data_IF_610707206040
#
_entry.id   IF_610707206040
#
_cell.length_a   1.000
_cell.length_b   1.000
_cell.length_c   1.000
_cell.angle_alpha   90.00
_cell.angle_beta   90.00
_cell.angle_gamma   90.00
#
_symmetry.space_group_name_H-M   'P 1'
#
loop_
_entity.id
_entity.type
_entity.pdbx_description
1 polymer ?
#
# COMPACT_ATOMS: atom_id res chain seq x y z
N UNK A 1 -6.92 -31.65 7.50
CA UNK A 1 -6.46 -30.79 6.85
C UNK A 1 -5.86 -30.45 6.02
N UNK A 2 -6.29 -29.51 4.91
CA UNK A 2 -5.88 -29.78 3.58
C UNK A 2 -4.63 -28.32 3.33
N UNK A 3 -3.76 -28.55 3.40
CA UNK A 3 -2.59 -27.82 3.51
C UNK A 3 -2.38 -26.59 2.70
N UNK A 4 -3.58 -26.97 0.92
CA UNK A 4 -3.41 -25.88 0.26
C UNK A 4 -5.04 -24.72 0.46
N UNK A 5 -5.91 -25.10 1.59
CA UNK A 5 -6.47 -23.84 2.10
C UNK A 5 -6.23 -23.43 3.07
N UNK A 6 -4.96 -23.52 4.10
CA UNK A 6 -4.20 -23.12 4.93
C UNK A 6 -3.76 -21.85 4.57
N UNK A 7 -2.84 -22.52 3.66
CA UNK A 7 -1.90 -21.44 2.32
C UNK A 7 -2.73 -20.57 2.15
N UNK A 8 -4.09 -20.56 1.25
CA UNK A 8 -4.75 -19.80 0.92
C UNK A 8 -5.60 -18.65 1.65
N UNK A 9 -5.67 -19.29 2.84
CA UNK A 9 -6.47 -18.85 4.30
C UNK A 9 -5.08 -17.33 4.59
N UNK A 10 -3.76 -18.00 4.90
CA UNK A 10 -3.17 -16.77 5.52
C UNK A 10 -2.76 -16.04 4.09
N UNK A 11 -2.58 -16.20 3.09
CA UNK A 11 -2.63 -15.41 1.74
C UNK A 11 -3.35 -14.20 1.89
N UNK A 12 -4.51 -14.22 2.08
CA UNK A 12 -5.97 -13.02 2.30
C UNK A 12 -6.00 -12.41 3.28
N UNK A 13 -5.19 -13.15 4.75
CA UNK A 13 -5.16 -12.19 5.90
C UNK A 13 -3.84 -11.56 5.73
N UNK A 14 -2.68 -11.66 5.17
CA UNK A 14 -1.41 -10.60 5.11
C UNK A 14 -2.09 -9.82 4.34
N UNK A 15 -2.26 -9.77 3.08
CA UNK A 15 -3.11 -9.24 2.26
C UNK A 15 -4.17 -7.84 2.95
N UNK A 16 -4.94 -8.50 3.68
CA UNK A 16 -5.80 -7.79 4.24
C UNK A 16 -5.63 -7.11 5.36
N UNK A 17 -4.28 -7.11 6.21
CA UNK A 17 -3.44 -6.68 7.08
C UNK A 17 -3.08 -5.97 6.96
N UNK A 18 -1.95 -5.61 5.78
CA UNK A 18 -1.66 -4.59 4.68
C UNK A 18 -2.47 -3.66 4.07
N UNK A 19 -3.31 -3.69 3.34
CA UNK A 19 -4.68 -2.92 3.06
C UNK A 19 -5.22 -1.93 4.44
N UNK A 20 -5.60 -2.81 5.51
CA UNK A 20 -6.10 -2.08 6.40
C UNK A 20 -5.17 -1.25 6.91
N UNK A 21 -3.72 -1.54 7.03
CA UNK A 21 -2.72 -0.68 7.86
C UNK A 21 -2.83 1.07 7.02
N UNK A 22 -2.11 0.65 5.94
CA UNK A 22 -2.66 1.84 4.64
C UNK A 22 -4.04 2.73 4.36
N UNK A 23 -5.32 1.82 4.49
CA UNK A 23 -6.38 2.45 5.15
C UNK A 23 -6.21 3.70 6.46
N UNK A 24 -5.65 2.79 7.68
CA UNK A 24 -5.84 3.48 8.29
C UNK A 24 -4.90 4.40 8.68
N UNK A 25 -3.49 4.55 7.94
CA UNK A 25 -2.71 5.69 7.78
C UNK A 25 -3.06 6.71 7.10
N UNK A 26 -4.04 6.63 5.88
CA UNK A 26 -4.84 7.30 4.73
C UNK A 26 -5.48 8.19 5.43
N UNK A 27 -6.14 7.42 6.43
CA UNK A 27 -7.71 8.31 6.91
C UNK A 27 -6.71 9.04 8.14
N UNK A 28 -6.01 8.88 8.94
CA UNK A 28 -5.18 9.60 9.81
C UNK A 28 -4.42 11.03 9.19
N UNK A 29 -3.61 10.49 8.02
CA UNK A 29 -2.99 12.16 6.96
C UNK A 29 -4.30 12.79 6.13
N UNK A 30 -5.63 12.31 6.30
CA UNK A 30 -6.45 12.67 5.31
C UNK A 30 -6.47 14.39 5.63
N UNK A 31 -6.53 15.00 6.37
CA UNK A 31 -6.41 16.52 6.73
C UNK A 31 -5.43 17.00 5.99
N UNK A 32 -4.08 16.38 6.33
CA UNK A 32 -2.87 16.91 5.62
C UNK A 32 -2.72 16.64 4.52
N UNK A 33 -3.43 15.46 3.67
CA UNK A 33 -3.34 14.93 2.36
C UNK A 33 -4.31 16.38 1.25
N UNK A 34 -5.58 16.74 2.22
CA UNK A 34 -5.82 17.72 1.49
C UNK A 34 -5.69 19.46 1.51
N UNK A 35 -4.83 19.53 2.41
CA UNK A 35 -4.17 20.40 3.03
C UNK A 35 -3.09 21.00 1.78
N UNK A 36 -2.38 19.73 1.16
CA UNK A 36 -1.63 19.67 0.05
C UNK A 36 -2.44 19.84 -1.21
N UNK A 37 -3.61 19.35 -1.25
CA UNK A 37 -4.82 19.41 -2.57
C UNK A 37 -4.29 18.17 -3.03
N UNK A 38 -3.96 17.13 -2.04
CA UNK A 38 -3.80 15.60 -2.69
C UNK A 38 -5.15 15.18 -2.31
N UNK A 39 -5.35 13.76 -2.74
CA UNK A 39 -6.28 13.17 -2.97
C UNK A 39 -5.85 11.79 -2.89
N UNK A 40 -5.94 10.14 -1.86
CA UNK A 40 -5.10 8.96 -2.36
C UNK A 40 -6.51 8.33 -2.62
N UNK A 41 -5.83 7.13 -3.75
CA UNK A 41 -6.93 6.31 -3.58
C UNK A 41 -6.39 4.86 -3.84
N UNK A 42 -6.99 4.58 -2.97
CA UNK A 42 -6.11 2.88 -2.58
C UNK A 42 -6.72 1.64 -3.59
N UNK A 43 -6.37 1.39 -4.51
CA UNK A 43 -6.46 0.24 -5.40
C UNK A 43 -7.03 -1.03 -4.83
N UNK A 44 -7.76 -2.23 -5.17
CA UNK A 44 -7.75 -3.21 -5.01
C UNK A 44 -6.39 -3.72 -5.25
N UNK A 45 -5.37 -4.73 -4.33
CA UNK A 45 -5.27 -5.81 -4.96
C UNK A 45 -4.50 -6.59 -5.94
N UNK A 46 -3.83 -6.42 -6.98
CA UNK A 46 -3.55 -6.66 -7.79
C UNK A 46 -2.85 -8.56 -7.82
N UNK A 47 -3.60 -9.55 -8.11
CA UNK A 47 -3.29 -10.88 -7.80
C UNK A 47 -2.52 -11.22 -8.40
N UNK A 48 -1.21 -12.24 -8.56
CA UNK A 48 -0.38 -12.88 -9.33
C UNK A 48 -0.10 -13.92 -8.69
N UNK A 49 -0.71 -15.20 -9.44
CA UNK A 49 -0.33 -16.58 -8.99
C UNK A 49 0.15 -17.01 -10.81
N UNK A 50 1.53 -17.78 -9.93
CA UNK A 50 2.61 -18.48 -11.33
C UNK A 50 3.19 -19.27 -10.94
N UNK A 51 3.88 -20.20 -11.89
CA UNK A 51 4.39 -21.67 -10.77
C UNK A 51 5.61 -21.25 -9.95
N UNK A 52 6.11 -20.15 -10.18
CA UNK A 52 6.91 -19.60 -8.86
C UNK A 52 6.45 -18.53 -7.35
N UNK A 53 5.11 -19.33 -7.74
CA UNK A 53 4.45 -18.95 -6.37
C UNK A 53 3.47 -17.44 -6.20
N UNK A 54 2.70 -17.17 -5.01
CA UNK A 54 1.93 -15.97 -5.19
C UNK A 54 2.73 -14.64 -4.73
N UNK A 55 2.24 -13.92 -5.49
CA UNK A 55 2.49 -12.34 -5.31
C UNK A 55 1.32 -11.45 -5.42
N UNK A 56 1.14 -10.41 -4.58
CA UNK A 56 0.56 -9.39 -4.70
C UNK A 56 0.76 -8.07 -4.88
N UNK A 57 0.45 -7.14 -5.38
CA UNK A 57 0.79 -5.70 -5.85
C UNK A 57 -0.64 -4.99 -5.30
N UNK A 58 -0.40 -3.68 -3.97
CA UNK A 58 -0.92 -3.13 -3.55
C UNK A 58 -0.98 -1.59 -4.18
N UNK A 59 -1.33 -0.86 -4.87
CA UNK A 59 -1.02 0.40 -5.46
C UNK A 59 -1.85 1.48 -4.69
N UNK A 60 -1.14 2.52 -4.17
CA UNK A 60 -2.12 3.88 -3.94
C UNK A 60 -1.45 5.05 -4.79
N UNK A 61 -2.54 5.83 -5.37
CA UNK A 61 -2.41 6.91 -6.10
C UNK A 61 -2.67 8.00 -5.31
N UNK A 62 -2.08 8.98 -6.15
CA UNK A 62 -2.36 10.53 -5.60
C UNK A 62 -2.35 10.94 -6.61
N UNK A 63 -3.72 12.18 -6.03
CA UNK A 63 -4.25 13.16 -7.32
C UNK A 63 -4.39 14.49 -6.53
N UNK A 64 -3.90 15.62 -7.61
CA UNK A 64 -4.68 16.99 -7.67
C UNK A 64 -5.59 17.14 -8.75
N UNK A 65 -7.05 17.06 -7.85
CA UNK A 65 -8.01 17.05 -8.89
C UNK A 65 -7.98 16.19 -9.81
N UNK A 66 -7.98 16.49 -11.10
CA UNK A 66 -8.02 15.34 -11.73
C UNK A 66 -6.78 15.01 -12.66
N UNK A 67 -5.97 15.29 -12.15
CA UNK A 67 -4.37 15.34 -12.30
C UNK A 67 -3.47 14.10 -11.88
N UNK A 68 -3.01 13.19 -12.09
CA UNK A 68 -2.02 12.40 -11.46
C UNK A 68 -0.68 13.15 -11.14
N UNK A 69 -0.58 12.93 -9.74
CA UNK A 69 0.91 13.34 -9.25
C UNK A 69 1.91 12.20 -9.03
N UNK A 70 1.70 11.40 -8.15
CA UNK A 70 2.48 10.49 -7.67
C UNK A 70 1.68 8.68 -7.44
N UNK A 71 2.66 8.08 -7.22
CA UNK A 71 2.04 6.54 -7.26
C UNK A 71 3.15 6.22 -6.26
N UNK A 72 2.60 4.64 -4.91
CA UNK A 72 2.99 4.52 -4.19
C UNK A 72 2.61 2.66 -4.16
N UNK A 73 3.32 1.65 -4.60
CA UNK A 73 3.16 0.06 -5.13
C UNK A 73 4.36 -0.55 -4.05
N UNK A 74 3.45 -1.30 -3.44
CA UNK A 74 3.57 -2.19 -2.59
C UNK A 74 3.64 -3.37 -3.12
N UNK A 75 4.28 -4.46 -2.57
CA UNK A 75 4.70 -6.15 -3.37
C UNK A 75 4.71 -7.25 -2.11
N UNK A 76 3.83 -8.03 -1.99
CA UNK A 76 3.58 -8.97 -0.68
C UNK A 76 3.64 -10.18 -1.56
N UNK A 77 4.65 -10.39 -1.16
CA UNK A 77 5.13 -11.97 -2.06
C UNK A 77 4.97 -12.92 -0.67
N UNK A 78 4.55 -14.45 -0.84
CA UNK A 78 4.12 -15.55 -0.43
C UNK A 78 4.81 -17.00 -0.97
N UNK A 79 5.68 -17.51 -0.24
CA UNK A 79 6.14 -18.54 -0.23
C UNK A 79 7.95 -18.42 0.02
N UNK A 80 7.80 -17.83 1.74
CA UNK A 80 9.08 -18.13 2.08
C UNK A 80 9.87 -16.55 2.06
N UNK A 81 9.25 -15.46 1.69
CA UNK A 81 10.04 -14.18 0.94
C UNK A 81 9.59 -12.97 1.34
N UNK A 82 8.31 -12.89 2.16
CA UNK A 82 8.16 -11.71 2.83
C UNK A 82 8.70 -11.71 4.41
N UNK A 83 9.93 -10.79 4.14
CA UNK A 83 10.70 -10.77 5.39
C UNK A 83 10.14 -9.65 6.11
N UNK A 84 9.32 -8.63 5.41
CA UNK A 84 9.17 -7.19 5.88
C UNK A 84 8.13 -7.53 6.91
N UNK A 85 8.05 -7.75 8.45
CA UNK A 85 7.39 -7.01 9.26
C UNK A 85 6.25 -6.27 9.27
N UNK A 86 4.77 -6.23 9.66
CA UNK A 86 3.88 -5.21 9.82
C UNK A 86 4.38 -3.94 9.81
N UNK A 87 5.28 -3.96 11.33
CA UNK A 87 5.91 -2.79 11.81
C UNK A 87 6.43 -2.25 10.37
N UNK A 88 7.67 -3.06 10.01
CA UNK A 88 8.47 -2.44 8.41
C UNK A 88 7.39 -1.68 7.49
N UNK A 89 6.29 -2.54 7.05
CA UNK A 89 5.48 -2.27 6.38
C UNK A 89 5.17 -0.29 6.71
N UNK A 90 4.38 -0.33 7.75
CA UNK A 90 3.98 0.74 8.34
C UNK A 90 4.54 1.95 8.31
N UNK A 91 5.98 1.53 9.09
CA UNK A 91 7.30 2.63 8.48
C UNK A 91 7.44 3.11 7.26
N UNK A 92 7.44 1.94 6.38
CA UNK A 92 7.62 2.21 5.02
C UNK A 92 6.91 3.06 4.48
N UNK A 93 5.67 2.68 4.65
CA UNK A 93 4.59 3.70 3.70
C UNK A 93 4.34 4.99 4.53
N UNK A 94 4.32 5.17 5.87
CA UNK A 94 4.42 6.43 6.94
C UNK A 94 5.93 7.79 5.48
N UNK A 95 6.70 7.02 5.70
CA UNK A 95 7.90 7.88 5.25
C UNK A 95 7.52 7.69 3.85
N UNK A 96 7.19 7.30 2.97
CA UNK A 96 6.97 7.65 1.10
C UNK A 96 5.91 8.16 1.42
N UNK A 97 5.04 8.23 2.10
CA UNK A 97 3.20 9.14 1.99
C UNK A 97 4.18 10.53 2.49
N UNK A 98 5.09 11.03 3.52
CA UNK A 98 5.95 12.28 3.71
C UNK A 98 6.70 12.70 2.61
N UNK A 99 7.28 11.91 1.96
CA UNK A 99 7.52 11.90 0.99
C UNK A 99 6.79 12.63 -0.46
N UNK A 100 6.23 11.91 -0.60
CA UNK A 100 4.74 12.52 -1.39
C UNK A 100 4.08 13.89 -1.30
N UNK A 101 3.91 14.17 0.23
CA UNK A 101 3.64 15.68 0.79
C UNK A 101 4.38 16.49 0.67
N UNK A 102 6.08 16.28 1.60
CA UNK A 102 7.03 16.99 1.08
C UNK A 102 7.15 17.68 -0.46
N UNK A 103 7.13 16.65 -1.40
CA UNK A 103 7.80 17.28 -3.12
C UNK A 103 6.37 18.11 -3.52
N UNK A 104 5.13 18.04 -2.60
CA UNK A 104 3.96 18.78 -3.16
C UNK A 104 4.19 19.91 -2.51
N UNK A 105 4.28 20.05 -1.52
CA UNK A 105 4.65 21.48 -0.71
C UNK A 105 5.62 22.43 -1.45
N UNK A 106 6.96 21.57 -1.60
CA UNK A 106 8.01 22.65 -2.49
C UNK A 106 7.36 22.82 -3.93
N UNK A 107 6.73 21.86 -4.82
CA UNK A 107 5.98 22.85 -6.08
C UNK A 107 5.31 24.05 -6.11
N UNK A 108 5.24 24.44 -4.61
CA UNK A 108 3.76 25.31 -4.30
C UNK A 108 4.16 26.61 -4.03
N UNK A 109 5.82 26.41 -3.73
CA UNK A 109 6.65 27.90 -3.63
C UNK A 109 7.03 27.94 -4.77
#
# INVERSE_FOLDING_TARGET
MDINKDIMENRYELESKVINIIKNILIKEGDILKDVGLQAKLEGPKRYNNESGYSSEIEISFWDGNKFEDILEFFVFLDDQQDATITEIESWFIDNLNDVIKKRKTKKV
#
